data_IF_522951480758
#
_entry.id   IF_522951480758
#
_cell.length_a   1.000
_cell.length_b   1.000
_cell.length_c   1.000
_cell.angle_alpha   90.00
_cell.angle_beta   90.00
_cell.angle_gamma   90.00
#
_symmetry.space_group_name_H-M   'P 1'
#
loop_
_entity.id
_entity.type
_entity.pdbx_description
1 polymer ?
#
# COMPACT_ATOMS: atom_id res chain seq x y z
N UNK A 1 8.64 19.38 -6.21
CA UNK A 1 9.30 18.86 -7.45
C UNK A 1 8.10 17.73 -7.42
N UNK A 2 7.49 17.52 -8.84
CA UNK A 2 6.71 16.26 -8.75
C UNK A 2 7.70 15.19 -9.33
N UNK A 3 7.40 14.08 -8.82
CA UNK A 3 8.23 12.92 -9.80
C UNK A 3 7.51 11.81 -9.26
N UNK A 4 7.68 10.51 -9.96
CA UNK A 4 7.22 8.91 -9.41
C UNK A 4 8.32 7.89 -8.65
N UNK A 5 7.80 7.60 -7.44
CA UNK A 5 8.74 6.98 -6.67
C UNK A 5 8.11 5.62 -6.30
N UNK A 6 8.78 4.75 -6.00
CA UNK A 6 9.05 2.99 -6.04
C UNK A 6 8.79 2.90 -4.43
N UNK A 7 8.14 2.31 -3.89
CA UNK A 7 7.85 1.91 -2.20
C UNK A 7 7.99 0.02 -2.18
N UNK A 8 8.67 -0.34 -1.93
CA UNK A 8 8.04 -2.10 -1.45
C UNK A 8 6.88 -2.15 -0.42
N UNK A 9 6.13 -2.93 -0.33
CA UNK A 9 5.36 -3.48 0.56
C UNK A 9 5.28 -4.66 0.96
N UNK A 10 6.72 -5.51 1.50
CA UNK A 10 6.82 -6.94 1.61
C UNK A 10 5.86 -7.92 2.65
N UNK A 11 5.31 -6.98 3.32
CA UNK A 11 4.69 -7.52 4.62
C UNK A 11 3.71 -7.51 5.08
N UNK A 12 2.74 -7.99 5.35
CA UNK A 12 1.42 -7.93 5.72
C UNK A 12 0.61 -7.02 5.90
N UNK A 13 1.51 -5.94 6.98
CA UNK A 13 1.55 -4.38 7.00
C UNK A 13 2.77 -4.09 7.32
N UNK A 14 2.44 -2.57 6.29
CA UNK A 14 3.40 -1.89 5.85
C UNK A 14 3.36 -0.31 6.57
N UNK A 15 4.11 0.57 6.90
CA UNK A 15 4.35 1.71 7.25
C UNK A 15 5.35 2.32 5.93
N UNK A 16 4.76 3.39 5.28
CA UNK A 16 5.74 4.07 4.51
C UNK A 16 5.71 5.60 4.70
N UNK A 17 7.13 6.04 4.86
CA UNK A 17 7.14 7.88 4.72
C UNK A 17 7.02 8.34 3.26
N UNK A 18 5.85 8.64 3.07
CA UNK A 18 5.33 9.16 1.87
C UNK A 18 5.25 10.83 1.53
N UNK A 19 5.75 11.65 0.43
CA UNK A 19 5.24 13.15 0.77
C UNK A 19 3.84 13.22 0.87
N UNK A 20 3.24 14.71 1.72
CA UNK A 20 1.60 14.61 1.53
C UNK A 20 1.44 15.05 0.38
N UNK A 21 0.18 14.61 0.07
CA UNK A 21 -0.62 14.99 -1.00
C UNK A 21 -0.45 13.61 -2.25
N UNK A 22 0.44 12.81 -1.88
CA UNK A 22 0.92 11.77 -2.75
C UNK A 22 -0.77 10.75 -3.48
N UNK A 23 -0.16 10.27 -4.40
CA UNK A 23 -1.47 9.87 -5.45
C UNK A 23 -0.77 8.42 -5.91
N UNK A 24 -1.26 7.33 -5.33
CA UNK A 24 -0.60 5.82 -5.48
C UNK A 24 -1.25 5.69 -6.97
N UNK A 25 -0.52 5.31 -8.44
CA UNK A 25 -0.65 5.20 -9.45
C UNK A 25 -0.99 3.41 -9.71
N UNK A 26 -0.31 2.65 -9.42
CA UNK A 26 -0.46 1.16 -9.22
C UNK A 26 0.42 0.51 -8.21
N UNK A 27 -0.12 -0.88 -8.14
CA UNK A 27 0.34 -1.50 -7.46
C UNK A 27 1.15 -3.11 -8.24
N UNK A 28 2.31 -3.93 -8.36
CA UNK A 28 2.31 -4.70 -9.06
C UNK A 28 3.79 -5.73 -8.40
N UNK A 29 4.12 -6.77 -8.48
CA UNK A 29 5.03 -7.43 -8.73
C UNK A 29 6.51 -6.55 -9.55
N UNK A 30 7.43 -6.27 -8.91
CA UNK A 30 9.45 -6.19 -9.19
C UNK A 30 10.13 -7.22 -8.67
N UNK A 31 10.24 -8.16 -9.90
CA UNK A 31 10.80 -9.33 -9.29
C UNK A 31 10.31 -10.15 -8.09
N UNK A 32 9.40 -10.32 -7.89
CA UNK A 32 8.32 -11.21 -6.57
C UNK A 32 8.47 -10.36 -5.74
N UNK A 33 8.58 -9.19 -5.66
CA UNK A 33 8.27 -8.26 -4.38
C UNK A 33 7.45 -7.59 -5.04
N UNK A 34 6.05 -7.23 -4.19
CA UNK A 34 5.00 -6.21 -3.63
C UNK A 34 5.32 -4.88 -3.97
N UNK A 35 5.24 -3.90 -4.98
CA UNK A 35 5.63 -2.83 -5.02
C UNK A 35 4.27 -1.90 -5.33
N UNK A 36 4.52 -0.54 -4.99
CA UNK A 36 3.75 0.77 -5.38
C UNK A 36 4.23 1.87 -5.91
N UNK A 37 4.05 2.38 -7.01
CA UNK A 37 4.43 3.60 -7.73
C UNK A 37 3.46 4.42 -7.31
N UNK A 38 4.73 5.69 -6.77
CA UNK A 38 3.34 7.28 -6.23
C UNK A 38 3.79 8.25 -6.60
N UNK A 39 3.35 8.93 -7.53
CA UNK A 39 3.38 10.68 -7.93
C UNK A 39 3.54 11.24 -6.31
N UNK A 40 4.41 12.15 -6.77
CA UNK A 40 4.83 12.62 -4.97
C UNK A 40 5.27 14.36 -5.33
N UNK A 41 5.03 15.05 -4.53
CA UNK A 41 5.80 16.62 -4.83
C UNK A 41 6.82 16.30 -3.92
N UNK A 42 7.95 16.00 -3.86
CA UNK A 42 9.11 16.00 -3.06
C UNK A 42 9.47 17.05 -2.26
N UNK A 43 8.74 18.34 -2.41
CA UNK A 43 8.96 19.41 -1.53
C UNK A 43 7.75 19.64 0.03
N UNK A 44 6.96 18.84 -0.57
CA UNK A 44 6.17 18.27 0.81
C UNK A 44 6.29 17.75 1.95
N UNK A 45 6.35 17.79 2.80
CA UNK A 45 6.31 17.34 4.67
C UNK A 45 5.97 15.43 3.80
N UNK A 46 6.53 14.67 4.93
CA UNK A 46 6.83 13.69 4.53
C UNK A 46 5.73 12.64 5.70
N UNK A 47 4.03 11.89 5.64
CA UNK A 47 3.49 11.65 6.34
C UNK A 47 3.52 10.26 6.51
N UNK A 48 2.77 9.61 7.39
CA UNK A 48 2.84 7.60 7.47
C UNK A 48 1.60 7.52 6.71
N UNK A 49 1.68 6.59 5.72
CA UNK A 49 0.98 6.01 5.20
C UNK A 49 1.08 4.95 5.70
N UNK A 50 -0.37 3.51 5.75
CA UNK A 50 -0.42 2.62 6.38
C UNK A 50 -0.64 1.67 5.32
N UNK A 51 -0.37 0.39 4.55
CA UNK A 51 -0.34 -0.45 3.86
C UNK A 51 -1.01 -1.82 4.47
N UNK A 52 -2.05 -2.80 4.22
CA UNK A 52 -2.04 -3.69 4.39
C UNK A 52 -2.56 -4.99 3.35
N UNK A 53 -1.79 -5.99 3.23
CA UNK A 53 -1.97 -7.30 2.62
C UNK A 53 -2.59 -8.62 2.78
N UNK A 54 -3.84 -8.61 2.13
CA UNK A 54 -4.97 -9.96 2.73
C UNK A 54 -4.90 -10.72 1.79
N UNK A 55 -4.80 -11.67 1.77
CA UNK A 55 -4.90 -12.91 1.16
C UNK A 55 -6.34 -13.51 0.58
N UNK A 56 -7.27 -13.72 -0.55
CA UNK A 56 -8.05 -14.18 -0.99
C UNK A 56 -8.69 -15.36 0.31
N UNK A 57 -9.90 -15.13 0.49
CA UNK A 57 -11.05 -15.79 1.43
C UNK A 57 -10.23 -15.61 3.01
N UNK A 58 -9.58 -14.38 3.02
CA UNK A 58 -9.26 -14.33 4.77
C UNK A 58 -10.36 -13.00 4.81
N UNK A 59 -10.29 -13.26 6.35
CA UNK A 59 -11.34 -12.19 7.80
C UNK A 59 -10.84 -10.74 7.20
N UNK A 60 -11.11 -10.13 6.68
CA UNK A 60 -10.86 -8.13 6.67
C UNK A 60 -11.10 -8.07 7.90
N UNK A 61 -10.26 -6.99 8.28
CA UNK A 61 -9.96 -6.71 9.69
C UNK A 61 -10.92 -5.64 8.92
N UNK A 62 -11.63 -4.92 10.14
CA UNK A 62 -12.63 -3.81 9.80
C UNK A 62 -11.93 -2.46 9.57
N UNK A 63 -10.73 -2.71 9.95
CA UNK A 63 -9.72 -1.03 8.99
C UNK A 63 -9.76 -0.79 7.41
N UNK A 64 -9.77 -2.00 7.00
CA UNK A 64 -9.26 -2.23 5.36
C UNK A 64 -10.57 -1.64 4.73
N UNK A 65 -11.61 -1.22 4.98
CA UNK A 65 -12.76 -1.21 4.44
C UNK A 65 -12.64 0.03 3.73
N UNK A 66 -11.25 0.86 3.27
CA UNK A 66 -11.33 2.12 2.97
C UNK A 66 -10.87 2.28 1.63
N UNK A 67 -9.77 1.98 1.42
CA UNK A 67 -8.48 2.80 -0.23
C UNK A 67 -7.90 1.17 -0.65
N UNK A 68 -9.04 0.76 -1.61
CA UNK A 68 -8.51 -0.44 -2.19
C UNK A 68 -7.42 -0.02 -3.34
N UNK A 69 -6.04 -0.98 -3.13
CA UNK A 69 -4.78 -0.51 -4.07
C UNK A 69 -4.70 -0.87 -5.50
N UNK A 70 -4.89 -2.44 -5.11
CA UNK A 70 -4.96 -3.45 -6.50
C UNK A 70 -4.96 -4.88 -6.04
N UNK A 71 -4.73 -6.13 -7.12
CA UNK A 71 -4.53 -7.09 -6.50
C UNK A 71 -3.59 -7.87 -7.17
N UNK A 72 -2.54 -8.80 -6.54
CA UNK A 72 -1.76 -8.99 -6.98
C UNK A 72 -1.59 -11.23 -7.07
N UNK A 73 -0.90 -11.49 -7.50
CA UNK A 73 -1.07 -13.06 -7.32
C UNK A 73 0.49 -13.82 -7.94
N UNK A 74 0.98 -14.23 -6.76
CA UNK A 74 1.66 -15.11 -6.84
C UNK A 74 1.90 -16.72 -7.44
N UNK A 75 2.02 -16.31 -8.98
CA UNK A 75 1.60 -17.55 -9.64
C UNK A 75 2.44 -19.12 -9.50
N UNK A 76 3.40 -19.29 -9.02
CA UNK A 76 4.38 -20.13 -8.23
C UNK A 76 3.42 -21.05 -7.26
N UNK A 77 2.85 -19.98 -6.51
CA UNK A 77 1.78 -20.78 -5.29
C UNK A 77 0.12 -20.80 -5.16
N UNK A 78 -0.43 -20.42 -7.16
CA UNK A 78 -1.90 -19.86 -6.75
C UNK A 78 -2.33 -18.77 -5.85
N UNK A 79 -1.36 -18.31 -5.28
CA UNK A 79 -1.82 -17.52 -4.05
C UNK A 79 -2.60 -16.06 -4.65
N UNK A 80 -3.84 -15.13 -4.53
CA UNK A 80 -3.81 -14.44 -4.81
C UNK A 80 -4.10 -13.19 -3.44
N UNK A 81 -3.76 -12.10 -4.09
CA UNK A 81 -3.61 -10.87 -2.55
C UNK A 81 -4.16 -9.91 -3.17
N UNK A 82 -4.62 -8.78 -2.00
CA UNK A 82 -5.12 -7.83 -2.21
C UNK A 82 -4.32 -6.85 -1.12
N UNK A 83 -4.55 -5.18 -1.93
CA UNK A 83 -3.53 -4.39 -0.86
C UNK A 83 -4.98 -3.15 -0.81
N UNK A 84 -4.50 -2.63 0.78
CA UNK A 84 -5.04 -1.82 0.50
C UNK A 84 -4.51 -0.41 1.48
N UNK A 85 -4.83 0.61 1.19
CA UNK A 85 -4.35 1.69 2.47
C UNK A 85 -5.54 1.61 3.72
N UNK A 86 -5.08 1.85 4.51
CA UNK A 86 -6.05 1.76 5.72
C UNK A 86 -5.34 3.11 6.65
N UNK A 87 -6.60 3.69 7.08
CA UNK A 87 -6.40 5.07 7.64
C UNK A 87 -5.54 4.56 8.84
N UNK A 88 -4.54 5.90 9.23
CA UNK A 88 -4.19 5.74 10.49
C UNK A 88 -5.04 6.07 12.04
N UNK A 89 -5.23 4.91 12.55
CA UNK A 89 -5.91 5.31 14.14
C UNK A 89 -5.23 6.17 14.48
N UNK A 90 -5.89 7.56 14.69
CA UNK A 90 -5.89 8.28 15.95
C UNK A 90 -6.45 7.48 16.99
N UNK A 91 -5.97 7.00 17.99
CA UNK A 91 -6.54 6.81 19.26
C UNK A 91 -6.72 8.02 19.92
N UNK A 92 -7.77 9.02 19.54
CA UNK A 92 -8.03 10.03 19.76
C UNK A 92 -9.01 9.79 21.50
N UNK A 93 -8.67 9.80 22.63
CA UNK A 93 -9.17 10.00 23.82
C UNK A 93 -9.29 8.15 24.52
#
# INVERSE_FOLDING_TARGET
>A
MTTIHKYTIPYEFNELSIPEGAEILSMQLQNGIPCIWVMVDTDQPKIKRKFMIVGTGKELHPCVLHTFIGTYQLNEKGLVFHVFEIPMHNKKS
#
